data_IF_964679164395
#
_entry.id   IF_964679164395
#
_cell.length_a   1.000
_cell.length_b   1.000
_cell.length_c   1.000
_cell.angle_alpha   90.00
_cell.angle_beta   90.00
_cell.angle_gamma   90.00
#
_symmetry.space_group_name_H-M   'P 1'
#
loop_
_entity.id
_entity.type
_entity.pdbx_description
1 polymer ?
#
# COMPACT_ATOMS: atom_id res chain seq x y z
N UNK A 1 23.93 67.50 2.15
CA UNK A 1 23.72 66.24 2.77
C UNK A 1 22.77 65.35 2.12
N UNK A 2 21.52 65.61 1.13
CA UNK A 2 21.24 64.54 0.39
C UNK A 2 21.79 63.69 -0.94
N UNK A 3 23.01 64.03 -1.32
CA UNK A 3 23.89 63.29 -1.92
C UNK A 3 24.61 62.61 -1.48
N UNK A 4 25.24 62.81 -0.21
CA UNK A 4 25.85 61.87 0.69
C UNK A 4 24.76 60.88 1.19
N UNK A 5 23.69 61.21 1.73
CA UNK A 5 23.19 59.40 2.09
C UNK A 5 22.83 58.79 0.98
N UNK A 6 22.29 59.48 -0.28
CA UNK A 6 21.86 58.37 -1.89
C UNK A 6 23.36 57.79 -1.96
N UNK A 7 24.89 58.36 -2.01
CA UNK A 7 25.96 57.42 -2.29
C UNK A 7 25.79 56.51 -1.02
N UNK A 8 25.93 57.05 0.14
CA UNK A 8 26.27 55.83 1.18
C UNK A 8 25.09 54.68 1.15
N UNK A 9 23.50 54.57 0.43
CA UNK A 9 22.73 54.01 0.32
C UNK A 9 23.04 52.99 -0.73
N UNK A 10 24.10 53.13 -1.65
CA UNK A 10 24.33 52.59 -2.95
C UNK A 10 25.54 51.70 -2.56
N UNK A 11 26.43 52.09 -1.61
CA UNK A 11 27.40 51.29 -1.30
C UNK A 11 27.21 49.70 -0.21
N UNK A 12 26.07 49.99 0.10
CA UNK A 12 25.61 48.34 1.13
C UNK A 12 24.89 48.07 0.23
N UNK A 13 24.07 48.63 -1.07
CA UNK A 13 23.93 47.06 -1.89
C UNK A 13 24.25 46.12 -2.39
N UNK A 14 25.82 46.57 -2.98
CA UNK A 14 26.87 46.08 -3.07
C UNK A 14 27.28 44.26 -2.41
N UNK A 15 26.87 44.35 -1.44
CA UNK A 15 27.70 43.16 -0.23
C UNK A 15 26.97 41.97 -0.46
N UNK A 16 25.35 41.71 -1.64
CA UNK A 16 24.24 40.93 -1.84
C UNK A 16 24.62 39.80 -3.31
N UNK A 17 26.21 39.46 -3.02
CA UNK A 17 26.56 38.37 -4.11
C UNK A 17 25.59 37.14 -3.22
N UNK A 18 25.00 36.62 -3.56
CA UNK A 18 24.21 35.29 -3.05
C UNK A 18 24.74 34.18 -3.88
N UNK A 19 26.53 33.57 -3.21
CA UNK A 19 27.46 33.07 -3.43
C UNK A 19 26.33 31.26 -3.90
N UNK A 20 25.78 31.39 -4.92
CA UNK A 20 24.99 30.37 -5.48
C UNK A 20 25.94 29.14 -5.81
N UNK A 21 27.26 29.22 -5.44
CA UNK A 21 28.36 28.07 -5.66
C UNK A 21 28.31 26.59 -5.22
N UNK A 22 27.32 26.50 -4.39
CA UNK A 22 27.31 25.43 -3.63
C UNK A 22 26.06 24.50 -4.00
N UNK A 23 25.21 25.02 -4.95
CA UNK A 23 23.68 24.34 -5.59
C UNK A 23 24.67 23.76 -6.67
N UNK A 24 25.10 24.38 -7.66
CA UNK A 24 25.69 23.68 -9.11
C UNK A 24 26.65 22.22 -8.82
N UNK A 25 27.32 22.81 -7.58
CA UNK A 25 28.12 21.47 -7.70
C UNK A 25 27.31 20.19 -7.34
N UNK A 26 26.20 20.48 -6.18
CA UNK A 26 25.30 19.34 -5.82
C UNK A 26 24.31 18.76 -7.19
N UNK A 27 23.91 19.34 -7.86
CA UNK A 27 23.32 19.08 -9.20
C UNK A 27 23.95 18.80 -10.23
N UNK A 28 25.56 18.72 -10.64
CA UNK A 28 26.09 18.57 -11.86
C UNK A 28 26.84 17.63 -11.34
N UNK A 29 26.61 17.02 -10.09
CA UNK A 29 27.45 15.51 -9.99
C UNK A 29 26.69 14.17 -9.91
N UNK A 30 25.59 14.05 -10.49
CA UNK A 30 24.26 13.74 -10.27
C UNK A 30 25.45 12.02 -11.36
N UNK A 31 26.36 11.28 -10.64
CA UNK A 31 27.10 10.27 -11.01
C UNK A 31 28.04 9.66 -10.80
N UNK A 32 27.56 8.48 -9.88
CA UNK A 32 27.94 7.32 -9.37
C UNK A 32 28.63 7.32 -8.00
N UNK A 33 27.75 6.40 -6.97
CA UNK A 33 27.80 5.33 -6.60
C UNK A 33 28.63 5.81 -4.83
N UNK A 34 28.33 5.20 -4.22
CA UNK A 34 28.84 4.96 -2.69
C UNK A 34 28.54 5.80 -1.35
N UNK A 35 27.50 6.45 -0.84
CA UNK A 35 26.24 5.99 0.30
C UNK A 35 26.44 5.04 0.60
N UNK A 36 27.01 3.81 1.56
CA UNK A 36 26.65 3.42 2.69
C UNK A 36 26.29 3.84 3.26
N UNK A 37 25.02 4.38 3.30
CA UNK A 37 23.93 4.51 4.70
C UNK A 37 22.98 3.44 4.63
N UNK A 38 23.49 3.13 5.75
CA UNK A 38 22.62 2.11 6.81
C UNK A 38 21.67 2.88 7.33
N UNK A 39 21.01 3.51 6.25
CA UNK A 39 19.39 3.84 6.96
C UNK A 39 18.57 2.42 6.57
N UNK A 40 18.61 1.97 7.79
CA UNK A 40 17.40 0.74 8.83
C UNK A 40 16.28 0.72 7.54
N UNK A 41 15.92 0.16 7.02
CA UNK A 41 15.22 -0.07 5.45
C UNK A 41 14.12 -0.80 6.66
N UNK A 42 13.63 0.55 7.28
CA UNK A 42 12.18 0.64 7.62
C UNK A 42 11.46 -0.09 6.64
N UNK A 43 10.13 -1.36 7.19
CA UNK A 43 9.41 -1.67 5.97
C UNK A 43 8.75 -0.94 5.49
N UNK A 44 8.56 0.02 4.38
CA UNK A 44 7.79 0.80 4.21
C UNK A 44 6.22 0.05 4.05
N UNK A 45 5.34 0.75 4.17
CA UNK A 45 3.42 -0.31 4.13
C UNK A 45 3.06 -0.43 2.69
N UNK A 46 2.63 -1.78 2.15
CA UNK A 46 2.58 -1.57 1.24
C UNK A 46 1.31 -0.75 0.33
N UNK A 47 1.42 -0.46 -1.00
CA UNK A 47 0.72 0.70 -1.39
C UNK A 47 -0.69 0.32 -0.96
N UNK A 48 -1.87 1.35 -1.57
CA UNK A 48 -2.94 1.59 -1.01
C UNK A 48 -3.83 1.29 -2.02
N UNK A 49 -3.64 0.95 -3.04
CA UNK A 49 -3.96 0.72 -4.47
C UNK A 49 -3.95 -0.81 -4.51
N UNK A 50 -4.57 -0.87 -5.59
CA UNK A 50 -4.94 -2.57 -6.21
C UNK A 50 -3.93 -3.08 -7.24
N UNK A 51 -3.47 -2.10 -7.74
CA UNK A 51 -2.17 -2.59 -8.93
C UNK A 51 -1.76 -3.33 -9.14
N UNK A 52 -1.04 -3.79 -8.06
CA UNK A 52 -0.18 -5.19 -7.89
C UNK A 52 -0.67 -6.19 -7.93
N UNK A 53 -1.72 -6.58 -7.17
CA UNK A 53 -3.17 -7.42 -7.43
C UNK A 53 -3.37 -7.52 -8.94
N UNK A 54 -4.14 -6.89 -9.11
CA UNK A 54 -4.39 -6.70 -10.42
C UNK A 54 -3.40 -7.29 -11.26
N UNK A 55 -2.18 -7.15 -11.43
CA UNK A 55 -1.18 -7.33 -12.19
C UNK A 55 -1.24 -9.10 -12.15
N UNK A 56 -1.11 -8.94 -11.00
CA UNK A 56 -0.82 -10.92 -10.39
C UNK A 56 -2.16 -11.84 -10.57
N UNK A 57 -3.65 -11.30 -10.47
CA UNK A 57 -4.62 -12.00 -11.01
C UNK A 57 -5.15 -12.23 -12.81
N UNK A 58 -4.61 -11.07 -13.12
CA UNK A 58 -4.06 -10.85 -15.16
C UNK A 58 -3.26 -12.18 -15.43
N UNK A 59 -1.73 -12.16 -14.49
CA UNK A 59 -0.97 -13.00 -15.37
C UNK A 59 -1.53 -14.61 -14.84
N UNK A 60 -2.46 -14.74 -13.93
CA UNK A 60 -2.67 -16.29 -13.59
C UNK A 60 -3.42 -16.75 -14.58
N UNK A 61 -2.77 -17.98 -15.24
CA UNK A 61 -3.66 -18.51 -16.03
C UNK A 61 -4.42 -19.88 -15.03
N UNK A 62 -6.10 -19.70 -15.22
CA UNK A 62 -6.63 -20.28 -15.39
C UNK A 62 -7.85 -20.75 -16.45
N UNK A 63 -8.35 -21.97 -17.11
CA UNK A 63 -9.68 -22.26 -17.76
C UNK A 63 -10.46 -22.65 -16.91
N UNK A 64 -10.57 -22.57 -15.76
CA UNK A 64 -12.19 -22.59 -14.98
C UNK A 64 -12.25 -20.96 -14.01
N UNK A 65 -12.26 -21.17 -13.03
CA UNK A 65 -12.76 -20.28 -12.07
C UNK A 65 -11.79 -19.82 -11.35
N UNK A 66 -11.45 -18.25 -11.89
CA UNK A 66 -9.97 -18.40 -10.93
C UNK A 66 -10.46 -17.57 -9.91
N UNK A 67 -9.79 -17.80 -8.81
CA UNK A 67 -10.30 -17.68 -7.06
C UNK A 67 -9.80 -16.09 -6.53
N UNK A 68 -10.57 -14.76 -6.56
CA UNK A 68 -10.16 -13.58 -6.31
C UNK A 68 -9.63 -13.35 -4.78
N UNK A 69 -9.22 -14.32 -4.00
CA UNK A 69 -8.66 -14.35 -2.93
C UNK A 69 -7.40 -14.43 -2.88
N UNK A 70 -7.32 -15.52 -3.60
CA UNK A 70 -6.46 -16.78 -3.02
C UNK A 70 -4.89 -17.27 -4.73
N UNK A 71 -5.83 -16.79 -5.83
CA UNK A 71 -5.23 -17.32 -6.98
C UNK A 71 -5.71 -18.72 -7.34
N UNK A 72 -6.24 -19.64 -6.49
CA UNK A 72 -6.99 -20.94 -6.82
C UNK A 72 -7.45 -20.97 -8.28
N UNK A 73 -6.85 -21.86 -8.65
CA UNK A 73 -8.08 -22.50 -9.87
C UNK A 73 -8.88 -23.62 -9.79
N UNK A 74 -10.13 -23.62 -9.47
CA UNK A 74 -11.24 -24.19 -9.24
C UNK A 74 -12.52 -24.24 -10.11
N UNK A 75 -13.27 -25.25 -9.80
CA UNK A 75 -14.64 -25.55 -10.93
C UNK A 75 -15.65 -24.31 -10.74
N UNK A 76 -15.92 -24.03 -9.19
CA UNK A 76 -17.24 -23.42 -8.93
C UNK A 76 -16.45 -22.26 -7.82
N UNK A 77 -17.14 -21.53 -7.30
CA UNK A 77 -16.74 -20.36 -6.71
C UNK A 77 -16.51 -20.16 -5.36
N UNK A 78 -17.94 -21.47 -4.73
CA UNK A 78 -18.04 -22.01 -3.49
C UNK A 78 -16.20 -22.73 -2.99
N UNK A 79 -15.94 -23.50 -4.41
CA UNK A 79 -14.85 -24.55 -4.27
C UNK A 79 -13.40 -23.45 -3.88
N UNK A 80 -13.59 -22.01 -3.88
CA UNK A 80 -12.21 -21.29 -3.84
C UNK A 80 -12.08 -21.60 -2.23
N UNK A 81 -10.52 -21.70 -1.73
CA UNK A 81 -10.10 -21.48 -0.35
C UNK A 81 -10.43 -20.32 -0.07
N UNK A 82 -9.97 -20.07 1.54
CA UNK A 82 -9.96 -19.14 2.21
C UNK A 82 -8.44 -18.40 2.05
N UNK A 83 -7.87 -17.23 2.19
CA UNK A 83 -6.61 -16.77 2.10
C UNK A 83 -6.29 -16.90 3.39
N UNK A 84 -6.71 -16.91 4.55
CA UNK A 84 -5.45 -17.94 5.41
C UNK A 84 -6.56 -18.58 6.34
N UNK A 85 -6.49 -19.43 6.04
CA UNK A 85 -6.87 -21.07 6.79
C UNK A 85 -6.84 -21.37 8.18
N UNK A 86 -5.46 -20.95 8.46
CA UNK A 86 -5.70 -20.95 9.88
C UNK A 86 -5.99 -20.12 10.53
N UNK A 87 -6.93 -19.11 10.11
CA UNK A 87 -7.17 -17.90 11.37
C UNK A 87 -8.80 -17.15 10.79
N UNK A 88 -8.98 -18.06 9.50
CA UNK A 88 -10.32 -17.93 8.94
C UNK A 88 -11.43 -19.31 8.70
N UNK A 89 -12.49 -19.07 9.00
CA UNK A 89 -13.48 -20.67 8.89
C UNK A 89 -14.58 -19.96 7.39
N UNK A 90 -14.50 -20.82 6.54
CA UNK A 90 -15.46 -20.55 5.14
C UNK A 90 -16.64 -20.99 5.47
N UNK A 91 -17.47 -19.93 5.28
CA UNK A 91 -18.85 -20.44 5.12
C UNK A 91 -19.56 -20.02 3.92
N UNK A 92 -20.46 -21.45 3.86
CA UNK A 92 -21.06 -21.12 2.77
C UNK A 92 -22.54 -20.47 2.86
N UNK A 93 -22.79 -19.71 1.99
CA UNK A 93 -24.25 -18.63 1.68
C UNK A 93 -25.26 -19.77 1.07
N UNK A 94 -26.25 -19.93 0.63
CA UNK A 94 -26.73 -21.08 0.35
C UNK A 94 -26.89 -20.25 -1.28
N UNK A 95 -26.64 -19.70 -1.37
CA UNK A 95 -26.89 -19.23 -2.82
C UNK A 95 -25.74 -19.42 -4.05
N UNK A 96 -24.52 -20.75 -3.11
CA UNK A 96 -23.66 -20.98 -4.15
C UNK A 96 -22.42 -20.27 -3.90
N UNK A 97 -22.46 -19.40 -3.40
CA UNK A 97 -21.09 -18.48 -2.54
C UNK A 97 -20.95 -19.11 -1.42
N UNK A 98 -19.71 -18.40 -1.07
CA UNK A 98 -18.97 -18.38 0.55
C UNK A 98 -18.02 -17.57 0.47
N UNK A 99 -18.24 -17.45 1.98
CA UNK A 99 -17.21 -16.44 2.24
C UNK A 99 -16.41 -16.55 3.21
N UNK A 100 -15.33 -16.11 3.63
CA UNK A 100 -14.15 -16.35 4.86
C UNK A 100 -14.39 -15.56 5.57
N UNK A 101 -14.10 -15.92 7.19
CA UNK A 101 -14.64 -14.94 8.20
C UNK A 101 -13.46 -14.99 9.26
N UNK A 102 -13.03 -14.38 10.31
CA UNK A 102 -12.12 -14.48 11.18
C UNK A 102 -13.01 -15.93 11.83
N UNK A 103 -12.06 -16.06 12.40
CA UNK A 103 -12.32 -17.48 13.04
C UNK A 103 -12.26 -16.60 15.04
N UNK A 104 -12.27 -15.31 15.22
CA UNK A 104 -12.44 -14.56 16.09
C UNK A 104 -13.58 -14.35 17.11
N UNK A 105 -14.18 -15.41 17.54
CA UNK A 105 -15.43 -15.99 18.34
C UNK A 105 -14.73 -16.41 19.35
N UNK A 106 -15.06 -16.40 20.38
CA UNK A 106 -14.55 -17.36 21.89
C UNK A 106 -14.30 -18.79 22.10
N UNK A 107 -15.35 -19.49 20.42
CA UNK A 107 -15.57 -20.65 20.71
C UNK A 107 -15.36 -21.08 18.90
N UNK A 108 -15.19 -22.12 18.48
CA UNK A 108 -15.12 -22.78 17.35
C UNK A 108 -16.52 -22.77 16.83
N UNK A 109 -17.17 -22.33 15.70
CA UNK A 109 -18.10 -21.83 14.48
C UNK A 109 -18.76 -21.09 14.59
N UNK A 110 -18.91 -20.25 15.94
CA UNK A 110 -19.42 -19.03 16.29
C UNK A 110 -19.94 -18.11 15.40
N UNK A 111 -18.89 -18.37 14.63
CA UNK A 111 -18.97 -16.86 13.20
C UNK A 111 -20.01 -17.61 12.30
N UNK A 112 -19.76 -19.13 11.86
CA UNK A 112 -20.95 -19.41 10.97
C UNK A 112 -21.87 -19.44 11.34
N UNK A 113 -21.98 -19.67 12.76
CA UNK A 113 -23.62 -19.58 13.34
C UNK A 113 -23.89 -18.30 13.79
N UNK A 114 -23.34 -17.07 14.05
CA UNK A 114 -23.69 -15.27 13.95
C UNK A 114 -24.44 -15.70 12.07
N UNK A 115 -23.49 -16.04 11.24
CA UNK A 115 -24.13 -15.56 9.87
C UNK A 115 -25.53 -16.27 9.72
N UNK A 116 -25.58 -17.39 10.17
CA UNK A 116 -27.29 -18.22 10.05
C UNK A 116 -27.43 -17.53 10.41
N UNK A 117 -27.93 -17.10 11.72
CA UNK A 117 -28.94 -15.81 12.23
C UNK A 117 -28.94 -14.90 11.70
N UNK A 118 -28.05 -14.03 11.19
CA UNK A 118 -28.15 -12.82 10.48
C UNK A 118 -28.79 -13.05 9.69
N UNK A 119 -28.78 -14.20 8.44
CA UNK A 119 -29.34 -14.68 7.72
C UNK A 119 -31.20 -14.71 7.79
N UNK A 120 -31.38 -15.15 8.92
CA UNK A 120 -32.66 -15.38 9.34
C UNK A 120 -33.44 -14.64 10.15
N UNK A 121 -32.52 -12.80 10.21
CA UNK A 121 -32.86 -12.05 10.75
C UNK A 121 -33.02 -12.36 12.19
N UNK A 122 -32.26 -12.77 12.99
CA UNK A 122 -32.61 -13.19 14.44
C UNK A 122 -30.74 -13.05 15.55
N UNK A 123 -30.37 -12.08 14.80
CA UNK A 123 -29.58 -11.44 15.56
C UNK A 123 -29.87 -10.02 16.29
#
# INVERSE_FOLDING_TARGET
MRVILFTLLCSLAGLASAQFQFFEQMFNQGGQQQQQQQQQQQAQNVASDSEWYQRTYESAHCSNYLCPGTLACVHFPHHCPCPFPAVEDKVELGDGSAICVSKGGWKQGEAARKIELARKGML
#
